data_IF_229903158445
#
_entry.id   IF_229903158445
#
_cell.length_a   1.000
_cell.length_b   1.000
_cell.length_c   1.000
_cell.angle_alpha   90.00
_cell.angle_beta   90.00
_cell.angle_gamma   90.00
#
_symmetry.space_group_name_H-M   'P 1'
#
loop_
_entity.id
_entity.type
_entity.pdbx_description
1 polymer ?
#
# COMPACT_ATOMS: atom_id res chain seq x y z
N UNK A 1 -36.16 28.32 1.78
CA UNK A 1 -35.51 27.29 1.08
C UNK A 1 -33.98 26.63 1.74
N UNK A 2 -33.43 26.45 3.11
CA UNK A 2 -32.13 26.48 3.53
C UNK A 2 -31.49 24.76 3.33
N UNK A 3 -30.51 25.35 2.49
CA UNK A 3 -29.66 23.49 2.53
C UNK A 3 -29.09 23.50 3.72
N UNK A 4 -29.41 23.05 4.60
CA UNK A 4 -28.27 22.11 5.91
C UNK A 4 -27.61 21.19 4.79
N UNK A 5 -26.25 21.52 4.79
CA UNK A 5 -24.80 20.81 4.65
C UNK A 5 -24.72 20.32 5.67
N UNK A 6 -25.16 19.11 6.18
CA UNK A 6 -24.44 17.80 6.76
C UNK A 6 -23.18 17.66 7.08
N UNK A 7 -22.49 18.51 7.54
CA UNK A 7 -20.66 18.00 7.18
C UNK A 7 -21.18 17.19 8.51
N UNK A 8 -20.92 15.48 8.00
CA UNK A 8 -20.74 14.64 8.82
C UNK A 8 -19.20 14.45 8.87
N UNK A 9 -18.41 15.19 10.07
CA UNK A 9 -17.39 14.71 10.77
C UNK A 9 -17.58 13.97 11.82
N UNK A 10 -17.16 12.81 11.34
CA UNK A 10 -17.04 11.68 12.34
C UNK A 10 -15.71 11.99 13.52
N UNK A 11 -16.35 12.52 14.54
CA UNK A 11 -15.28 12.60 15.73
C UNK A 11 -14.27 11.75 16.05
N UNK A 12 -13.64 11.50 15.42
CA UNK A 12 -12.43 10.06 15.72
C UNK A 12 -10.75 11.07 16.26
N UNK A 13 -11.39 11.57 17.71
CA UNK A 13 -10.30 12.32 18.42
C UNK A 13 -9.96 10.60 19.40
N UNK A 14 -8.14 10.63 19.23
CA UNK A 14 -7.07 11.15 20.21
C UNK A 14 -5.99 11.29 19.01
N UNK A 15 -5.37 11.55 18.59
CA UNK A 15 -4.02 11.34 17.99
C UNK A 15 -3.95 10.70 16.91
N UNK A 16 -4.41 10.33 15.99
CA UNK A 16 -4.63 9.79 14.94
C UNK A 16 -5.50 9.85 14.33
N UNK A 17 -5.34 9.94 12.30
CA UNK A 17 -6.58 10.20 11.50
C UNK A 17 -6.53 9.10 10.71
N UNK A 18 -8.30 8.84 10.38
CA UNK A 18 -8.49 7.98 9.08
C UNK A 18 -8.49 9.22 8.06
N UNK A 19 -8.31 8.89 7.37
CA UNK A 19 -8.68 9.52 6.12
C UNK A 19 -9.57 8.29 4.87
N UNK A 20 -10.79 8.65 4.78
CA UNK A 20 -11.97 8.11 3.93
C UNK A 20 -12.45 8.75 3.11
N UNK A 21 -12.72 8.77 1.91
CA UNK A 21 -12.83 9.70 0.54
C UNK A 21 -14.21 9.00 0.18
N UNK A 22 -14.90 9.33 0.49
CA UNK A 22 -16.43 8.28 -0.41
C UNK A 22 -16.32 8.04 -1.64
N UNK A 23 -16.45 7.22 -2.43
CA UNK A 23 -16.32 6.88 -3.76
C UNK A 23 -17.40 7.48 -4.36
N UNK A 24 -17.55 7.96 -5.46
CA UNK A 24 -18.73 8.04 -6.66
C UNK A 24 -19.23 6.73 -7.07
N UNK A 25 -20.31 6.82 -7.50
CA UNK A 25 -20.98 5.43 -7.79
C UNK A 25 -20.40 4.83 -9.04
N UNK A 26 -20.26 5.55 -9.92
CA UNK A 26 -19.61 5.43 -11.22
C UNK A 26 -18.02 4.46 -11.21
N UNK A 27 -17.09 5.17 -10.08
CA UNK A 27 -15.82 4.44 -9.69
C UNK A 27 -16.14 3.35 -8.97
N UNK A 28 -17.84 3.04 -7.77
CA UNK A 28 -17.80 1.72 -7.40
C UNK A 28 -18.52 0.88 -8.33
N UNK A 29 -19.48 1.16 -9.81
CA UNK A 29 -19.46 0.49 -10.68
C UNK A 29 -18.45 -0.30 -11.79
N UNK A 30 -17.52 0.09 -11.75
CA UNK A 30 -16.01 -0.29 -12.47
C UNK A 30 -15.18 -1.13 -11.43
N UNK A 31 -15.00 -0.80 -10.20
CA UNK A 31 -13.85 -1.58 -9.46
C UNK A 31 -14.81 -3.42 -9.52
N UNK A 32 -13.55 -3.77 -9.40
CA UNK A 32 -13.49 -5.11 -9.67
C UNK A 32 -12.75 -5.56 -8.26
N UNK A 33 -13.70 -6.66 -7.33
CA UNK A 33 -13.55 -7.10 -5.96
C UNK A 33 -12.73 -9.05 -6.45
N UNK A 34 -11.61 -9.25 -5.87
CA UNK A 34 -11.17 -10.25 -6.26
C UNK A 34 -11.42 -11.10 -5.12
N UNK A 35 -11.23 -12.91 -5.04
CA UNK A 35 -10.87 -13.39 -3.83
C UNK A 35 -9.14 -14.02 -4.60
N UNK A 36 -8.31 -13.96 -3.77
CA UNK A 36 -7.25 -13.90 -2.96
C UNK A 36 -6.57 -15.29 -2.55
N UNK A 37 -7.14 -15.91 -2.63
CA UNK A 37 -7.24 -17.71 -1.68
C UNK A 37 -7.27 -17.58 -0.29
N UNK A 38 -7.06 -16.42 0.67
CA UNK A 38 -6.32 -15.97 2.04
C UNK A 38 -7.00 -14.78 2.63
N UNK A 39 -6.95 -13.82 1.18
CA UNK A 39 -7.47 -12.37 1.34
C UNK A 39 -8.51 -11.78 0.14
N UNK A 40 -8.96 -10.87 0.03
CA UNK A 40 -9.63 -9.89 -0.54
C UNK A 40 -8.93 -9.06 -1.05
N UNK A 41 -8.83 -8.91 -2.80
CA UNK A 41 -8.27 -7.96 -3.72
C UNK A 41 -8.97 -7.24 -4.30
N UNK A 42 -8.94 -5.16 -4.16
CA UNK A 42 -10.08 -4.52 -4.80
C UNK A 42 -9.13 -3.71 -5.73
N UNK A 43 -9.36 -4.12 -6.97
CA UNK A 43 -8.89 -3.21 -8.13
C UNK A 43 -9.62 -1.93 -8.02
N UNK A 44 -8.87 -0.45 -7.82
CA UNK A 44 -9.58 0.67 -8.11
C UNK A 44 -9.71 0.96 -9.82
N UNK A 45 -10.63 1.53 -10.73
CA UNK A 45 -10.34 1.64 -11.97
C UNK A 45 -9.64 3.17 -11.83
N UNK A 46 -9.13 3.89 -12.92
CA UNK A 46 -8.59 4.52 -13.55
C UNK A 46 -9.39 5.75 -13.43
N UNK A 47 -10.54 6.29 -13.22
CA UNK A 47 -11.49 7.16 -13.15
C UNK A 47 -11.23 7.20 -11.24
N UNK A 48 -10.74 6.27 -10.70
CA UNK A 48 -10.82 6.97 -9.14
C UNK A 48 -9.48 7.98 -9.35
N UNK A 49 -9.83 9.00 -8.30
CA UNK A 49 -8.89 9.85 -8.20
C UNK A 49 -8.09 9.85 -6.63
N UNK A 50 -7.12 9.25 -6.94
CA UNK A 50 -6.31 9.55 -5.88
C UNK A 50 -6.14 10.50 -5.39
N UNK A 51 -5.87 10.78 -4.13
CA UNK A 51 -5.04 12.21 -3.64
C UNK A 51 -4.21 12.57 -3.03
N UNK A 52 -3.45 10.99 -2.54
CA UNK A 52 -1.91 10.92 -2.42
C UNK A 52 -1.33 10.99 -3.71
N UNK A 53 0.32 11.39 -3.96
CA UNK A 53 0.98 10.74 -5.04
C UNK A 53 0.76 11.74 -6.45
N UNK A 54 0.17 12.54 -6.10
CA UNK A 54 -0.74 12.91 -7.29
C UNK A 54 -0.31 12.76 -8.89
N UNK A 55 0.96 13.18 -8.55
CA UNK A 55 1.62 13.61 -9.85
C UNK A 55 2.63 11.96 -10.51
N UNK A 56 2.74 11.04 -9.73
CA UNK A 56 3.38 9.87 -10.17
C UNK A 56 1.83 9.56 -10.61
N UNK A 57 0.93 9.36 -9.99
CA UNK A 57 -0.78 8.71 -10.14
C UNK A 57 -1.57 9.49 -11.23
N UNK A 58 -1.08 10.51 -12.13
CA UNK A 58 -1.54 11.31 -12.72
C UNK A 58 -1.95 10.67 -13.81
N UNK A 59 -1.34 9.38 -14.52
CA UNK A 59 -1.62 8.95 -15.78
C UNK A 59 -2.58 7.01 -15.50
N UNK A 60 -3.42 7.25 -15.06
CA UNK A 60 -3.94 5.79 -14.49
C UNK A 60 -4.42 5.27 -15.66
N UNK A 61 -4.70 3.86 -15.24
CA UNK A 61 -4.97 2.59 -15.66
C UNK A 61 -5.48 1.42 -15.33
N UNK A 62 -6.29 0.67 -15.32
CA UNK A 62 -7.34 0.20 -14.81
C UNK A 62 -6.85 -1.27 -15.42
N UNK A 63 -6.05 -2.53 -14.18
CA UNK A 63 -5.57 -3.92 -14.29
C UNK A 63 -6.29 -4.36 -14.71
N UNK A 64 -6.50 -5.78 -15.53
CA UNK A 64 -7.71 -6.45 -15.33
C UNK A 64 -7.16 -7.58 -14.36
N UNK A 65 -8.43 -8.59 -14.27
CA UNK A 65 -8.07 -9.19 -12.98
C UNK A 65 -7.17 -10.51 -13.31
N UNK A 66 -7.19 -10.94 -14.75
CA UNK A 66 -5.91 -12.15 -15.13
C UNK A 66 -4.24 -11.61 -14.80
N UNK A 67 -4.14 -10.22 -14.96
CA UNK A 67 -2.94 -9.26 -14.82
C UNK A 67 -2.64 -9.33 -13.17
N UNK A 68 -3.96 -9.19 -12.41
CA UNK A 68 -3.92 -8.98 -10.89
C UNK A 68 -3.28 -10.49 -10.68
N UNK A 69 -4.33 -11.56 -11.14
CA UNK A 69 -3.52 -12.65 -10.70
C UNK A 69 -2.38 -13.43 -10.86
N UNK A 70 -2.16 -12.66 -12.00
CA UNK A 70 -0.94 -13.23 -12.71
C UNK A 70 0.44 -12.62 -11.63
N UNK A 71 0.73 -11.30 -11.39
CA UNK A 71 0.92 -10.18 -10.67
C UNK A 71 1.09 -10.79 -9.32
N UNK A 72 0.11 -11.47 -8.40
CA UNK A 72 -0.50 -11.99 -7.12
C UNK A 72 0.96 -13.16 -6.58
N UNK A 73 1.08 -14.03 -7.48
CA UNK A 73 2.14 -15.24 -7.69
C UNK A 73 3.50 -14.34 -7.99
N UNK A 74 3.70 -13.49 -8.13
CA UNK A 74 5.12 -13.03 -7.95
C UNK A 74 5.44 -11.69 -6.79
N UNK A 75 4.34 -11.34 -6.68
CA UNK A 75 4.19 -10.33 -5.70
C UNK A 75 4.61 -11.55 -3.98
N UNK A 76 3.89 -12.23 -4.02
CA UNK A 76 3.83 -12.81 -2.75
C UNK A 76 5.29 -13.52 -2.73
N UNK A 77 6.06 -14.12 -3.52
CA UNK A 77 7.61 -14.57 -3.75
C UNK A 77 8.36 -13.56 -3.40
N UNK A 78 8.18 -12.11 -3.79
CA UNK A 78 9.04 -10.86 -3.59
C UNK A 78 8.54 -10.08 -2.43
N UNK A 79 7.77 -10.59 -1.42
CA UNK A 79 7.55 -8.90 -0.70
C UNK A 79 8.69 -9.08 0.46
N UNK A 80 9.15 -10.33 0.90
CA UNK A 80 10.61 -10.26 1.72
C UNK A 80 11.56 -9.55 1.26
N UNK A 81 11.45 -9.94 -0.04
CA UNK A 81 13.06 -9.40 -0.82
C UNK A 81 12.83 -7.85 -1.23
N UNK A 82 11.84 -7.52 -1.27
CA UNK A 82 11.79 -6.14 -1.75
C UNK A 82 11.99 -5.17 0.08
N UNK A 83 11.42 -5.83 0.90
CA UNK A 83 11.81 -5.42 2.43
C UNK A 83 13.45 -5.39 2.64
N UNK A 84 13.61 -6.62 2.39
CA UNK A 84 14.99 -6.73 2.44
C UNK A 84 16.10 -5.72 1.41
N UNK A 85 15.66 -5.28 0.44
CA UNK A 85 16.05 -4.34 -0.41
C UNK A 85 15.66 -2.89 0.37
N UNK A 86 14.82 -2.72 0.94
CA UNK A 86 14.29 -1.68 1.40
C UNK A 86 15.09 -0.95 2.83
N UNK A 87 14.95 -1.74 3.70
CA UNK A 87 15.90 -2.11 4.96
C UNK A 87 17.29 -2.14 4.54
N UNK A 88 17.98 -2.68 3.80
CA UNK A 88 19.39 -2.01 3.66
C UNK A 88 19.20 -0.82 2.65
N UNK A 89 19.08 0.16 2.32
CA UNK A 89 19.24 1.11 1.70
C UNK A 89 19.66 1.85 3.32
N UNK A 90 17.99 2.30 3.33
CA UNK A 90 18.10 3.05 4.60
C UNK A 90 18.98 2.83 5.92
N UNK A 91 19.51 1.73 6.09
CA UNK A 91 20.64 1.28 7.27
C UNK A 91 21.87 1.82 6.51
N UNK A 92 21.78 1.32 4.83
CA UNK A 92 23.28 1.50 4.31
C UNK A 92 23.57 2.14 3.42
N UNK A 93 23.04 2.97 3.07
CA UNK A 93 22.91 3.33 1.72
C UNK A 93 22.49 4.78 1.88
N UNK A 94 21.18 5.48 2.43
CA UNK A 94 20.15 6.53 2.21
C UNK A 94 21.12 7.43 3.30
N UNK A 95 22.05 7.25 4.29
CA UNK A 95 22.63 7.83 4.94
C UNK A 95 23.93 7.14 5.39
N UNK A 96 24.64 6.97 4.17
CA UNK A 96 25.92 6.26 4.15
C UNK A 96 27.28 7.49 4.93
N UNK A 97 26.91 8.33 5.14
CA UNK A 97 27.97 9.40 5.59
C UNK A 97 27.25 9.99 6.76
N UNK A 98 26.62 9.19 7.59
CA UNK A 98 25.83 10.04 8.61
C UNK A 98 26.69 9.29 9.75
N UNK A 99 27.63 10.02 10.65
CA UNK A 99 28.52 9.75 11.96
C UNK A 99 27.76 9.53 13.40
N UNK A 100 26.66 9.92 13.29
CA UNK A 100 25.87 9.71 14.44
C UNK A 100 25.53 8.17 14.45
N UNK A 101 25.57 7.50 13.67
CA UNK A 101 25.11 5.67 14.23
C UNK A 101 26.35 4.91 13.36
N UNK A 102 27.39 4.30 13.90
CA UNK A 102 28.21 3.63 14.24
C UNK A 102 27.93 2.49 13.11
N UNK A 103 28.51 1.54 12.48
CA UNK A 103 28.70 0.48 11.39
C UNK A 103 27.83 -0.71 12.30
N UNK A 104 28.16 -0.79 13.84
CA UNK A 104 27.60 -1.70 14.30
C UNK A 104 25.96 -2.15 14.68
N UNK A 105 25.59 -0.55 15.02
CA UNK A 105 24.06 0.20 15.19
C UNK A 105 23.24 -0.59 14.14
N UNK A 106 23.96 -0.23 12.94
CA UNK A 106 23.11 -0.34 11.56
C UNK A 106 22.96 -1.34 11.41
N UNK A 107 23.79 -2.27 11.75
CA UNK A 107 24.15 -3.49 11.09
C UNK A 107 22.98 -4.33 12.38
N UNK A 108 22.61 -4.37 13.82
CA UNK A 108 21.91 -4.82 14.72
C UNK A 108 20.37 -4.04 14.46
N UNK A 109 20.28 -2.98 13.60
CA UNK A 109 19.08 -2.53 13.34
C UNK A 109 18.55 -3.53 12.18
N UNK A 110 19.41 -3.62 11.48
CA UNK A 110 18.87 -4.00 10.03
C UNK A 110 18.60 -5.55 10.13
N UNK A 111 19.21 -6.24 11.26
CA UNK A 111 19.21 -7.70 11.70
C UNK A 111 17.99 -7.73 12.32
N UNK A 112 17.37 -6.62 13.28
CA UNK A 112 16.01 -6.61 13.49
C UNK A 112 15.14 -6.48 12.79
N UNK A 113 15.58 -5.63 11.92
CA UNK A 113 13.91 -5.47 11.00
C UNK A 113 13.95 -6.64 10.06
N UNK A 114 15.07 -7.11 9.64
CA UNK A 114 14.77 -8.87 8.90
C UNK A 114 14.14 -9.96 9.83
N UNK A 115 14.58 -9.82 11.11
CA UNK A 115 13.70 -10.62 11.92
C UNK A 115 12.20 -9.97 11.59
N UNK A 116 11.99 -9.00 11.56
CA UNK A 116 10.08 -8.62 11.52
C UNK A 116 9.91 -8.34 10.61
N UNK A 117 10.55 -8.86 9.26
CA UNK A 117 10.01 -8.78 7.68
C UNK A 117 9.68 -9.98 7.38
N UNK A 118 10.69 -10.96 8.18
CA UNK A 118 10.65 -12.56 7.66
C UNK A 118 8.89 -12.76 8.69
N UNK A 119 8.96 -12.32 9.99
CA UNK A 119 7.20 -12.70 10.00
C UNK A 119 6.28 -12.01 9.18
N UNK A 120 6.48 -10.58 9.11
CA UNK A 120 5.69 -10.31 8.39
C UNK A 120 5.17 -10.96 6.94
N UNK A 121 6.27 -11.38 5.92
CA UNK A 121 6.28 -11.74 4.88
C UNK A 121 5.75 -13.04 4.96
N UNK A 122 5.27 -14.06 6.00
CA UNK A 122 5.07 -15.14 6.10
C UNK A 122 3.14 -15.01 5.96
N UNK A 123 2.62 -14.22 6.54
CA UNK A 123 1.14 -13.41 6.98
C UNK A 123 0.86 -12.51 5.75
N UNK A 124 1.73 -11.92 4.84
CA UNK A 124 1.22 -11.40 3.80
C UNK A 124 0.32 -11.93 2.45
N UNK A 125 0.41 -13.11 3.44
CA UNK A 125 -0.60 -13.66 1.89
C UNK A 125 -1.81 -13.49 2.47
N UNK A 126 -2.23 -13.18 3.68
CA UNK A 126 -3.53 -13.08 4.36
C UNK A 126 -3.89 -11.68 4.62
N UNK A 127 -3.28 -10.52 4.02
CA UNK A 127 -3.54 -8.87 4.03
C UNK A 127 -4.67 -8.93 2.63
N UNK A 128 -5.27 -8.27 3.31
CA UNK A 128 -5.93 -7.70 2.49
C UNK A 128 -5.72 -6.92 1.28
N UNK A 129 -5.98 -6.17 -0.11
CA UNK A 129 -5.18 -5.89 -1.04
C UNK A 129 -5.97 -4.64 -1.32
N UNK A 130 -5.60 -3.24 -1.61
CA UNK A 130 -6.07 -2.00 -3.18
C UNK A 130 -4.87 -2.00 -3.86
N UNK A 131 -5.77 -2.29 -5.41
CA UNK A 131 -4.81 -1.50 -6.53
C UNK A 131 -4.89 -0.63 -7.17
N UNK A 132 -4.05 0.05 -7.93
CA UNK A 132 -3.82 1.04 -8.66
C UNK A 132 -2.85 1.36 -9.63
N UNK A 133 -3.27 0.87 -11.11
CA UNK A 133 -2.47 1.11 -12.10
C UNK A 133 -2.10 2.54 -12.53
N UNK A 134 -0.96 2.45 -12.55
CA UNK A 134 -0.30 3.66 -13.33
C UNK A 134 0.83 3.77 -14.76
N UNK A 135 1.08 4.75 -14.72
CA UNK A 135 2.01 4.62 -16.25
C UNK A 135 3.28 5.45 -15.80
N UNK A 136 4.84 5.18 -16.04
CA UNK A 136 5.52 5.69 -15.34
C UNK A 136 6.72 5.37 -16.50
N UNK A 137 7.60 6.10 -16.84
CA UNK A 137 7.90 6.45 -17.77
C UNK A 137 7.98 5.42 -18.96
N UNK A 138 6.97 5.21 -19.48
CA UNK A 138 6.30 4.14 -20.30
C UNK A 138 5.62 2.60 -19.98
N UNK A 139 6.44 2.49 -18.67
CA UNK A 139 6.42 1.32 -17.93
C UNK A 139 4.99 1.22 -17.19
N UNK A 140 4.36 0.04 -17.40
CA UNK A 140 3.15 -0.21 -16.53
C UNK A 140 3.22 -0.30 -14.70
N UNK A 141 2.88 0.26 -14.28
CA UNK A 141 3.51 -0.15 -12.36
C UNK A 141 1.94 -0.10 -11.54
N UNK A 142 1.75 -1.19 -11.01
CA UNK A 142 0.85 -1.29 -9.56
C UNK A 142 1.14 -0.90 -8.37
N UNK A 143 0.54 0.20 -8.23
CA UNK A 143 0.34 0.35 -6.45
C UNK A 143 -0.32 -0.82 -6.17
N UNK A 144 0.05 -1.16 -4.46
CA UNK A 144 -0.24 -2.45 -4.21
C UNK A 144 -0.45 -1.88 -2.56
N UNK A 145 -1.55 -1.66 -1.79
CA UNK A 145 -1.62 -1.77 -0.67
C UNK A 145 -2.13 -3.09 0.26
N UNK A 146 -1.13 -3.41 1.29
CA UNK A 146 -1.49 -4.82 1.96
C UNK A 146 -2.21 -4.28 3.26
N UNK A 147 -2.94 -4.40 3.80
CA UNK A 147 -3.87 -4.10 4.99
C UNK A 147 -4.05 -5.53 5.59
N UNK A 148 -3.49 -4.91 7.17
CA UNK A 148 -3.56 -6.53 7.90
C UNK A 148 -4.85 -6.14 8.85
N UNK A 149 -5.75 -6.51 8.74
CA UNK A 149 -7.31 -6.28 9.67
C UNK A 149 -7.56 -7.37 10.66
N UNK A 150 -6.51 -7.82 11.17
CA UNK A 150 -6.50 -8.74 12.53
C UNK A 150 -6.50 -8.29 13.69
N UNK A 151 -6.11 -6.73 13.72
CA UNK A 151 -6.23 -5.65 14.96
C UNK A 151 -6.76 -4.78 13.85
N UNK A 152 -8.52 -4.36 13.90
CA UNK A 152 -9.16 -3.88 13.46
C UNK A 152 -9.60 -2.71 14.80
N UNK A 153 -9.68 -2.13 15.40
CA UNK A 153 -10.02 -1.15 16.04
C UNK A 153 -10.76 -0.04 15.67
N UNK A 154 -10.62 0.22 14.08
CA UNK A 154 -11.73 1.52 13.55
C UNK A 154 -12.96 0.53 12.54
N UNK A 155 -12.59 -0.60 12.97
CA UNK A 155 -13.87 -1.10 11.70
C UNK A 155 -13.49 -0.55 10.75
N UNK A 156 -12.35 -0.75 9.75
CA UNK A 156 -12.69 0.04 8.11
C UNK A 156 -12.05 -1.75 7.20
N UNK A 157 -11.82 -2.80 7.95
CA UNK A 157 -12.70 -3.89 6.94
C UNK A 157 -13.67 -3.31 6.16
N UNK A 158 -15.15 -3.30 6.71
CA UNK A 158 -15.83 -2.65 5.83
C UNK A 158 -15.89 -1.60 4.77
N UNK A 159 -14.39 -0.88 4.62
CA UNK A 159 -14.37 0.35 4.08
C UNK A 159 -13.58 -0.39 2.56
N UNK A 160 -12.85 -1.54 2.56
CA UNK A 160 -12.13 -2.36 1.83
C UNK A 160 -12.65 -2.26 0.32
N UNK A 161 -14.20 -1.96 0.04
CA UNK A 161 -14.41 -1.76 -1.09
C UNK A 161 -15.16 -0.66 -1.24
N UNK A 162 -14.82 0.44 -0.22
CA UNK A 162 -15.86 1.90 0.04
C UNK A 162 -14.77 2.79 -0.52
N UNK A 163 -13.96 2.86 -0.24
CA UNK A 163 -13.19 3.99 -0.05
C UNK A 163 -11.23 3.14 -0.33
N UNK A 164 -10.29 3.91 -0.60
CA UNK A 164 -9.03 3.58 0.04
C UNK A 164 -8.75 4.33 0.74
N UNK A 165 -8.24 2.76 1.50
CA UNK A 165 -8.00 2.81 3.71
C UNK A 165 -6.65 3.97 3.56
N UNK A 166 -6.66 5.24 4.12
CA UNK A 166 -5.91 6.09 4.21
C UNK A 166 -5.83 6.39 5.61
N UNK A 167 -4.84 6.50 6.43
CA UNK A 167 -4.30 7.62 7.44
C UNK A 167 -3.02 7.43 7.92
N UNK A 168 -2.84 8.28 8.98
CA UNK A 168 -1.14 8.78 9.50
C UNK A 168 -1.20 7.87 11.23
N UNK A 169 -0.37 7.46 11.24
CA UNK A 169 0.05 7.22 12.77
C UNK A 169 -0.54 6.40 13.06
N UNK A 170 -0.30 5.18 14.40
CA UNK A 170 -0.67 4.49 15.08
C UNK A 170 -1.33 3.19 14.40
N UNK A 171 -2.29 2.40 13.85
CA UNK A 171 -2.45 1.46 13.28
C UNK A 171 -2.17 1.13 12.08
N UNK A 172 -2.23 2.52 11.03
CA UNK A 172 -1.93 2.69 9.76
C UNK A 172 -0.35 2.07 9.47
N UNK A 173 0.84 2.63 10.51
CA UNK A 173 1.93 2.59 10.49
C UNK A 173 2.23 0.81 10.52
N UNK A 174 1.63 0.65 11.51
CA UNK A 174 1.42 -0.75 11.39
C UNK A 174 1.04 -2.29 10.60
N UNK A 175 -0.74 -1.30 9.99
CA UNK A 175 -1.44 -2.53 9.53
C UNK A 175 -1.57 -2.26 8.05
N UNK A 176 -0.62 -0.87 7.33
CA UNK A 176 -0.65 -0.80 6.37
C UNK A 176 0.92 -0.98 5.45
N UNK A 177 1.14 -1.50 4.44
CA UNK A 177 2.23 -1.56 3.44
C UNK A 177 1.44 -1.24 1.83
N UNK A 178 2.51 0.03 1.72
CA UNK A 178 2.56 -0.05 0.08
C UNK A 178 3.66 -0.12 -0.63
N UNK A 179 3.39 -1.14 -1.91
CA UNK A 179 4.43 -1.48 -2.41
C UNK A 179 4.04 -1.13 -3.95
N UNK A 180 5.37 -1.20 -4.43
CA UNK A 180 4.87 -0.80 -6.10
C UNK A 180 5.43 -2.37 -7.16
N UNK A 181 5.10 -2.39 -7.87
CA UNK A 181 5.35 -3.89 -9.14
C UNK A 181 5.12 -3.08 -10.26
N UNK A 182 6.24 -3.20 -10.93
CA UNK A 182 6.78 -3.45 -12.06
C UNK A 182 6.04 -4.34 -13.44
N UNK A 183 5.23 -4.27 -13.95
CA UNK A 183 4.77 -5.37 -14.73
C UNK A 183 5.16 -5.73 -16.03
N UNK A 184 6.39 -5.66 -16.11
CA UNK A 184 7.26 -5.63 -17.42
C UNK A 184 8.33 -6.26 -16.82
N UNK A 185 9.10 -5.86 -16.17
CA UNK A 185 10.37 -6.37 -15.35
C UNK A 185 9.92 -7.50 -14.49
N UNK A 186 8.69 -7.67 -13.52
CA UNK A 186 8.10 -8.21 -12.81
C UNK A 186 8.87 -8.34 -11.19
N UNK A 187 9.26 -6.72 -11.11
CA UNK A 187 10.00 -6.61 -10.09
C UNK A 187 9.15 -5.47 -8.61
N UNK A 188 9.20 -6.19 -7.66
CA UNK A 188 8.45 -5.74 -6.17
C UNK A 188 9.30 -4.62 -5.56
N UNK A 189 8.87 -3.32 -5.23
CA UNK A 189 9.87 -2.46 -4.19
C UNK A 189 8.51 -2.21 -3.21
N UNK A 190 9.72 -1.57 -2.49
CA UNK A 190 8.57 -0.26 -1.56
C UNK A 190 8.06 0.57 -2.30
N UNK A 191 6.75 0.83 -1.91
CA UNK A 191 6.42 2.09 -2.69
C UNK A 191 7.32 3.47 -2.01
N UNK A 192 7.59 4.42 -3.27
CA UNK A 192 8.70 5.69 -3.36
C UNK A 192 9.74 5.28 -2.98
N UNK A 193 10.30 4.29 -3.07
CA UNK A 193 11.86 3.73 -3.35
C UNK A 193 12.42 5.11 -4.23
N UNK A 194 13.43 5.12 -3.83
CA UNK A 194 14.34 6.24 -4.88
C UNK A 194 14.55 5.09 -6.42
N UNK A 195 13.78 5.27 -7.58
CA UNK A 195 14.37 5.05 -9.02
C UNK A 195 13.88 2.78 -8.98
N UNK A 196 12.94 2.50 -10.06
CA UNK A 196 12.65 1.76 -10.80
C UNK A 196 13.55 1.70 -11.95
#
# INVERSE_FOLDING_TARGET
MTLTLSCGSSKFNVNHGVVLEPLSDEVKREMKILDLEKSTGVIFPKEYEANFNKGRLSNRFTPTENEIRKAEIEINKQYLDSDKRFAYNQNFVRFKDNTEWTLEERQKDFQNLMKWNKKEAKMSIKFDRQYLGFIENGQRILVIQFIDFSKDPYGLKDQLTKSWIGGWHGWFETNVRLKEYNMETKKLNSFGWPQL
#
